data_IF_860400863341
#
_entry.id   IF_860400863341
#
_cell.length_a   1.000
_cell.length_b   1.000
_cell.length_c   1.000
_cell.angle_alpha   90.00
_cell.angle_beta   90.00
_cell.angle_gamma   90.00
#
_symmetry.space_group_name_H-M   'P 1'
#
loop_
_entity.id
_entity.type
_entity.pdbx_description
1 polymer ?
#
# COMPACT_ATOMS: atom_id res chain seq x y z
N UNK A 1 13.36 -1.48 -39.33
CA UNK A 1 13.50 -2.84 -38.48
C UNK A 1 13.12 -2.27 -37.01
N UNK A 2 12.85 -3.22 -36.36
CA UNK A 2 11.75 -3.15 -35.03
C UNK A 2 12.52 -3.76 -34.20
N UNK A 3 13.48 -3.72 -33.58
CA UNK A 3 13.74 -4.27 -32.52
C UNK A 3 13.44 -4.14 -30.94
N UNK A 4 13.72 -5.18 -30.23
CA UNK A 4 13.04 -5.53 -28.37
C UNK A 4 14.42 -5.34 -28.04
N UNK A 5 14.47 -4.36 -26.82
CA UNK A 5 15.66 -4.46 -26.05
C UNK A 5 15.17 -5.15 -25.03
N UNK A 6 15.74 -6.36 -24.47
CA UNK A 6 15.49 -6.93 -22.98
C UNK A 6 16.38 -5.98 -22.02
N UNK A 7 15.58 -5.51 -20.86
CA UNK A 7 15.80 -4.60 -19.95
C UNK A 7 15.19 -5.45 -18.50
N UNK A 8 16.22 -5.29 -17.59
CA UNK A 8 16.26 -5.40 -16.17
C UNK A 8 15.83 -4.34 -15.45
N UNK A 9 14.69 -4.22 -14.80
CA UNK A 9 14.18 -3.36 -13.88
C UNK A 9 14.84 -3.42 -12.31
N UNK A 10 15.04 -2.83 -11.48
CA UNK A 10 16.37 -3.19 -10.29
C UNK A 10 15.94 -2.53 -9.12
N UNK A 11 15.26 -2.61 -8.73
CA UNK A 11 15.37 -2.06 -7.07
C UNK A 11 16.56 -2.17 -6.50
N UNK A 12 16.39 -0.84 -5.56
CA UNK A 12 17.27 -0.38 -4.65
C UNK A 12 17.06 -0.70 -3.11
N UNK A 13 17.74 -2.33 -2.92
CA UNK A 13 17.89 -2.88 -1.71
C UNK A 13 18.31 -1.74 -0.67
N UNK A 14 18.20 -1.05 0.12
CA UNK A 14 18.23 -0.42 0.93
C UNK A 14 19.50 -1.13 2.14
N UNK A 15 19.03 -2.28 2.70
CA UNK A 15 19.73 -3.35 3.66
C UNK A 15 21.07 -3.85 3.14
N UNK A 16 20.96 -4.56 2.13
CA UNK A 16 22.02 -4.49 0.63
C UNK A 16 22.64 -3.41 0.58
N UNK A 17 23.82 -3.41 0.82
CA UNK A 17 24.64 -2.41 0.47
C UNK A 17 25.37 -2.55 -0.85
N UNK A 18 25.02 -4.40 -1.33
CA UNK A 18 25.57 -4.39 -2.68
C UNK A 18 24.58 -5.01 -3.65
N UNK A 19 23.27 -5.23 -3.38
CA UNK A 19 22.30 -5.99 -3.90
C UNK A 19 21.18 -5.40 -4.81
N UNK A 20 21.65 -4.90 -5.72
CA UNK A 20 20.13 -5.07 -6.92
C UNK A 20 19.57 -5.76 -6.57
N UNK A 21 18.03 -5.68 -6.63
CA UNK A 21 17.49 -7.25 -6.48
C UNK A 21 16.33 -6.51 -7.55
N UNK A 22 16.46 -8.03 -9.23
CA UNK A 22 15.66 -7.37 -10.23
C UNK A 22 13.80 -7.36 -9.61
N UNK A 23 13.43 -6.61 -10.09
CA UNK A 23 12.26 -6.34 -9.85
C UNK A 23 11.41 -7.04 -10.59
N UNK A 24 11.61 -6.59 -11.86
CA UNK A 24 10.72 -6.81 -12.95
C UNK A 24 11.44 -6.88 -14.19
N UNK A 25 11.60 -8.02 -15.40
CA UNK A 25 11.73 -8.32 -16.86
C UNK A 25 10.77 -7.32 -17.39
N UNK A 26 11.82 -6.33 -18.48
CA UNK A 26 10.84 -5.71 -19.20
C UNK A 26 11.56 -5.45 -20.74
N UNK A 27 10.75 -5.54 -21.54
CA UNK A 27 11.19 -5.46 -22.80
C UNK A 27 10.38 -3.85 -23.33
N UNK A 28 11.34 -3.69 -23.91
CA UNK A 28 11.07 -1.91 -24.77
C UNK A 28 10.14 -2.35 -25.93
N UNK A 29 9.05 -1.59 -26.08
CA UNK A 29 8.44 -1.98 -27.23
C UNK A 29 9.27 -1.89 -28.65
N UNK A 30 8.96 -2.18 -29.93
CA UNK A 30 9.95 -1.87 -30.83
C UNK A 30 9.91 -0.39 -30.84
N UNK A 31 11.65 -0.07 -30.74
CA UNK A 31 11.93 1.21 -31.05
C UNK A 31 11.77 1.87 -32.58
N UNK A 32 11.31 2.48 -32.48
CA UNK A 32 9.98 3.12 -33.54
C UNK A 32 11.46 4.06 -34.38
N UNK A 33 12.53 3.80 -35.41
CA UNK A 33 13.03 4.71 -35.91
C UNK A 33 13.06 6.28 -36.13
N UNK A 34 13.24 6.64 -35.00
CA UNK A 34 13.73 8.08 -34.46
C UNK A 34 13.47 9.00 -36.22
N UNK A 35 12.76 9.91 -36.53
CA UNK A 35 13.02 10.57 -37.12
C UNK A 35 13.96 11.78 -37.29
N UNK A 36 14.22 11.70 -38.44
CA UNK A 36 15.50 13.08 -38.03
C UNK A 36 15.22 14.85 -37.35
N UNK A 37 13.84 14.55 -36.85
CA UNK A 37 13.66 15.60 -36.78
C UNK A 37 12.37 15.11 -35.43
N UNK A 38 12.91 14.47 -34.57
CA UNK A 38 12.45 13.82 -33.30
C UNK A 38 13.42 14.22 -32.48
N UNK A 39 13.17 15.10 -31.24
CA UNK A 39 14.15 15.33 -29.98
C UNK A 39 14.32 14.34 -28.96
N UNK A 40 12.89 13.78 -29.31
CA UNK A 40 12.45 12.68 -27.62
C UNK A 40 12.68 11.60 -28.54
N UNK A 41 13.43 10.58 -27.52
CA UNK A 41 12.94 9.10 -27.33
C UNK A 41 12.08 8.60 -26.52
N UNK A 42 11.35 8.25 -26.70
CA UNK A 42 10.07 7.44 -25.56
C UNK A 42 10.24 6.17 -25.77
N UNK A 43 10.44 5.43 -24.51
CA UNK A 43 10.53 4.24 -23.85
C UNK A 43 9.34 3.63 -23.36
N UNK A 44 8.63 2.53 -24.25
CA UNK A 44 8.06 1.72 -23.08
C UNK A 44 8.36 0.98 -22.69
N UNK A 45 7.96 0.54 -21.43
CA UNK A 45 8.86 -0.52 -20.82
C UNK A 45 7.58 -1.46 -19.91
N UNK A 46 7.47 -2.25 -20.35
CA UNK A 46 6.36 -3.35 -20.48
C UNK A 46 7.10 -4.67 -19.11
N UNK A 47 6.45 -5.12 -18.26
CA UNK A 47 7.48 -6.15 -17.35
C UNK A 47 6.43 -6.72 -16.50
N UNK A 48 7.07 -7.70 -15.90
CA UNK A 48 6.38 -8.78 -15.17
C UNK A 48 7.46 -8.51 -13.52
N UNK A 49 7.15 -8.86 -12.35
CA UNK A 49 7.45 -8.98 -11.23
C UNK A 49 8.41 -10.37 -10.84
N UNK A 50 9.60 -10.35 -10.47
CA UNK A 50 10.46 -11.59 -10.28
C UNK A 50 9.93 -12.85 -9.55
N UNK A 51 10.14 -13.68 -9.25
CA UNK A 51 9.43 -14.32 -8.66
C UNK A 51 10.25 -14.40 -7.29
N UNK A 52 11.64 -14.26 -7.45
CA UNK A 52 12.60 -14.15 -6.72
C UNK A 52 12.27 -13.17 -5.56
N UNK A 53 11.35 -11.86 -5.68
CA UNK A 53 10.83 -10.95 -4.55
C UNK A 53 10.16 -11.89 -3.44
N UNK A 54 9.00 -13.32 -3.99
CA UNK A 54 8.74 -13.98 -2.95
C UNK A 54 9.14 -14.80 -1.74
N UNK A 55 10.75 -14.73 -2.34
CA UNK A 55 11.81 -15.49 -1.51
C UNK A 55 11.80 -14.47 -0.04
N UNK A 56 11.99 -13.03 -0.18
CA UNK A 56 12.19 -12.19 0.64
C UNK A 56 10.82 -11.96 1.48
N UNK A 57 10.51 -12.92 2.33
CA UNK A 57 9.58 -12.74 2.89
C UNK A 57 9.58 -11.92 4.31
N UNK A 58 9.06 -10.58 4.17
CA UNK A 58 9.72 -9.95 5.63
C UNK A 58 8.94 -8.76 5.39
N UNK A 59 9.30 -7.54 7.09
CA UNK A 59 8.77 -6.39 6.53
C UNK A 59 9.50 -5.52 5.28
N UNK A 60 11.00 -6.06 5.28
CA UNK A 60 12.44 -5.18 4.71
C UNK A 60 12.24 -6.15 3.45
N UNK A 61 11.30 -6.08 2.53
CA UNK A 61 11.56 -7.02 1.14
C UNK A 61 11.58 -5.55 0.30
N UNK A 62 12.54 -5.67 -0.87
CA UNK A 62 12.44 -4.53 -1.77
C UNK A 62 10.73 -4.01 -2.05
N UNK A 63 10.36 -5.35 -2.39
CA UNK A 63 8.93 -4.75 -2.94
C UNK A 63 8.07 -3.94 -1.99
N UNK A 64 8.19 -4.56 -0.85
CA UNK A 64 7.74 -3.89 0.88
C UNK A 64 7.79 -2.21 0.68
N UNK A 65 9.43 -2.15 0.96
CA UNK A 65 9.92 -0.80 0.19
C UNK A 65 9.61 -0.07 -0.52
N UNK A 66 9.13 -0.62 -1.87
CA UNK A 66 8.91 -0.06 -2.79
C UNK A 66 7.35 0.78 -2.93
N UNK A 67 6.55 -0.40 -2.35
CA UNK A 67 5.19 0.26 -1.99
C UNK A 67 5.02 0.93 -1.00
N UNK A 68 5.54 0.59 0.36
CA UNK A 68 5.70 1.92 1.09
C UNK A 68 5.89 3.65 0.60
N UNK A 69 7.05 3.44 -0.17
CA UNK A 69 7.61 4.37 -0.87
C UNK A 69 6.60 5.27 -1.07
N UNK A 70 6.42 4.22 -2.79
CA UNK A 70 5.58 4.84 -3.59
C UNK A 70 3.92 6.22 -2.81
N UNK A 71 3.22 5.03 -1.70
CA UNK A 71 2.26 5.19 -1.03
C UNK A 71 1.96 6.21 -0.09
N UNK A 72 3.11 6.72 0.39
CA UNK A 72 3.82 7.64 0.79
C UNK A 72 4.33 9.22 -0.29
N UNK A 73 4.13 8.99 -1.34
CA UNK A 73 4.11 9.96 -2.35
C UNK A 73 6.01 10.52 -2.23
N UNK A 74 6.63 9.17 -1.87
CA UNK A 74 8.42 9.16 -2.00
C UNK A 74 8.97 8.68 -3.30
N UNK A 75 9.62 9.17 -3.93
CA UNK A 75 10.22 8.57 -4.70
C UNK A 75 10.69 7.39 -4.84
N UNK A 76 11.04 6.63 -5.76
CA UNK A 76 11.41 4.97 -5.65
C UNK A 76 12.66 5.07 -6.47
N UNK A 77 14.27 4.94 -5.86
CA UNK A 77 14.92 4.64 -6.73
C UNK A 77 15.00 3.52 -7.28
N UNK A 78 15.15 3.59 -9.02
CA UNK A 78 15.05 2.59 -9.66
C UNK A 78 16.24 2.42 -10.76
N UNK A 79 16.80 1.14 -11.13
CA UNK A 79 18.20 0.78 -12.06
C UNK A 79 17.53 0.20 -13.38
N UNK A 80 17.85 0.79 -14.33
CA UNK A 80 17.44 0.39 -15.81
C UNK A 80 18.75 -0.26 -15.80
N UNK A 81 19.00 -1.85 -16.18
CA UNK A 81 20.04 -2.47 -17.21
C UNK A 81 19.32 -3.44 -18.38
N UNK A 82 20.53 -3.32 -19.27
CA UNK A 82 20.53 -4.39 -20.12
C UNK A 82 20.51 -5.91 -19.60
N UNK A 83 19.34 -6.37 -20.02
CA UNK A 83 20.23 -8.15 -20.21
C UNK A 83 20.72 -8.76 -21.29
N UNK A 84 21.83 -8.82 -21.04
CA UNK A 84 22.63 -9.60 -22.21
C UNK A 84 22.06 -11.33 -21.79
N UNK A 85 21.49 -11.50 -23.19
CA UNK A 85 21.07 -12.60 -23.36
C UNK A 85 22.34 -13.31 -23.46
N UNK A 86 23.07 -13.92 -22.43
CA UNK A 86 24.19 -14.63 -22.81
C UNK A 86 23.29 -16.19 -23.29
N UNK A 87 23.80 -16.30 -24.20
CA UNK A 87 24.04 -17.78 -25.01
C UNK A 87 24.08 -18.88 -24.04
N UNK A 88 22.85 -19.12 -23.58
CA UNK A 88 22.44 -21.18 -23.07
C UNK A 88 23.73 -21.44 -21.95
N UNK A 89 24.70 -21.14 -22.42
CA UNK A 89 26.20 -22.07 -21.79
C UNK A 89 26.35 -22.05 -20.28
N UNK A 90 26.48 -20.55 -19.93
CA UNK A 90 26.53 -20.77 -18.33
C UNK A 90 25.34 -20.95 -17.24
N UNK A 91 24.05 -20.56 -17.69
CA UNK A 91 23.13 -20.57 -16.64
C UNK A 91 22.82 -21.87 -16.39
N UNK A 92 22.96 -22.39 -17.60
CA UNK A 92 22.84 -24.37 -17.19
C UNK A 92 23.58 -24.75 -15.99
N UNK A 93 25.12 -24.47 -15.79
CA UNK A 93 25.98 -24.78 -14.86
C UNK A 93 25.19 -24.56 -13.22
N UNK A 94 24.86 -23.41 -12.85
CA UNK A 94 24.29 -22.93 -12.02
C UNK A 94 23.21 -23.45 -11.20
N UNK A 95 22.36 -23.54 -12.57
CA UNK A 95 21.10 -24.33 -12.40
C UNK A 95 20.81 -26.06 -12.05
N UNK A 96 21.88 -26.93 -12.65
CA UNK A 96 22.20 -28.24 -12.29
C UNK A 96 23.17 -28.39 -10.85
N UNK A 97 23.95 -27.57 -10.56
CA UNK A 97 24.59 -26.71 -9.21
C UNK A 97 23.29 -27.51 -7.89
N UNK A 98 22.29 -26.87 -8.30
CA UNK A 98 21.38 -26.52 -7.09
C UNK A 98 20.35 -28.05 -6.74
N UNK A 99 20.64 -29.07 -8.40
CA UNK A 99 19.67 -29.74 -8.61
C UNK A 99 19.88 -30.95 -8.00
N UNK A 100 20.96 -31.30 -6.98
CA UNK A 100 21.36 -32.15 -6.70
C UNK A 100 21.18 -32.70 -5.46
N UNK A 101 20.57 -32.41 -4.37
CA UNK A 101 19.71 -32.36 -3.35
C UNK A 101 18.51 -32.46 -3.31
N UNK A 102 17.74 -33.29 -3.76
CA UNK A 102 16.19 -33.62 -3.94
C UNK A 102 15.76 -34.54 -5.09
N UNK A 103 15.87 -36.14 -3.96
CA UNK A 103 15.87 -37.02 -4.58
C UNK A 103 13.75 -37.32 -5.43
N UNK A 104 13.46 -37.80 -6.46
CA UNK A 104 12.79 -38.40 -6.66
C UNK A 104 11.21 -37.94 -7.38
N UNK A 105 11.17 -37.04 -8.60
CA UNK A 105 9.77 -36.58 -9.35
C UNK A 105 10.34 -36.10 -10.68
N UNK A 106 9.12 -37.13 -11.08
CA UNK A 106 9.09 -37.47 -12.64
C UNK A 106 9.14 -36.23 -13.83
N UNK A 107 10.22 -36.46 -14.40
CA UNK A 107 10.71 -36.00 -15.61
C UNK A 107 9.01 -34.98 -16.07
N UNK A 108 8.47 -33.96 -16.25
CA UNK A 108 7.89 -33.15 -17.30
C UNK A 108 8.65 -32.30 -18.10
N UNK A 109 9.33 -33.12 -19.56
CA UNK A 109 9.89 -31.67 -20.04
C UNK A 109 9.08 -30.61 -20.68
N UNK A 110 9.12 -29.34 -20.03
CA UNK A 110 8.12 -28.31 -20.62
C UNK A 110 8.53 -28.51 -22.06
N UNK A 111 7.99 -28.53 -22.66
CA UNK A 111 7.51 -28.14 -24.44
C UNK A 111 8.22 -26.29 -24.45
N UNK A 112 9.11 -25.78 -24.65
CA UNK A 112 9.70 -24.82 -25.33
C UNK A 112 9.11 -24.52 -26.55
N UNK A 113 8.04 -23.96 -27.05
CA UNK A 113 7.41 -23.92 -28.50
C UNK A 113 9.49 -22.76 -28.76
N UNK A 114 9.80 -22.97 -29.36
CA UNK A 114 10.85 -22.63 -30.19
C UNK A 114 10.44 -21.34 -30.97
N UNK A 115 9.97 -20.08 -30.44
CA UNK A 115 9.83 -18.96 -31.59
C UNK A 115 10.91 -18.60 -32.58
N UNK A 116 10.19 -18.79 -33.66
CA UNK A 116 11.43 -18.14 -35.13
C UNK A 116 11.90 -17.34 -34.60
N UNK A 117 13.34 -17.02 -35.31
CA UNK A 117 14.43 -16.01 -35.48
C UNK A 117 13.71 -14.71 -34.58
N UNK A 118 14.25 -14.84 -33.74
CA UNK A 118 14.52 -12.88 -33.00
C UNK A 118 15.61 -12.95 -33.52
N UNK A 119 15.28 -11.41 -34.82
CA UNK A 119 16.48 -11.00 -35.24
C UNK A 119 17.46 -10.47 -34.26
N UNK A 120 18.72 -10.97 -34.35
CA UNK A 120 20.06 -10.50 -33.18
C UNK A 120 20.15 -9.43 -33.22
N UNK A 121 19.92 -8.51 -32.33
CA UNK A 121 20.44 -7.22 -32.38
C UNK A 121 21.97 -6.80 -32.43
N UNK A 122 22.42 -6.08 -34.10
CA UNK A 122 23.38 -5.74 -34.48
C UNK A 122 24.83 -5.57 -32.99
N UNK A 123 25.73 -6.60 -33.34
CA UNK A 123 26.55 -6.09 -32.56
C UNK A 123 27.63 -4.77 -31.48
N UNK A 124 27.36 -4.39 -32.86
CA UNK A 124 27.29 -2.63 -32.17
C UNK A 124 26.43 -2.08 -31.19
N UNK A 125 25.33 -2.46 -31.26
CA UNK A 125 23.99 -1.99 -30.39
C UNK A 125 24.17 -2.95 -29.24
N UNK A 126 24.28 -4.12 -29.55
CA UNK A 126 24.76 -4.93 -28.36
C UNK A 126 25.80 -4.56 -27.23
N UNK A 127 26.95 -3.73 -28.17
CA UNK A 127 27.94 -3.35 -27.23
C UNK A 127 27.60 -2.08 -26.50
N UNK A 128 27.14 -1.82 -27.15
CA UNK A 128 26.36 -0.55 -26.62
C UNK A 128 25.19 0.11 -25.14
N UNK A 129 24.30 -1.17 -25.61
CA UNK A 129 23.25 -1.25 -24.20
C UNK A 129 24.08 -2.12 -23.25
N UNK A 130 25.37 -3.12 -23.25
CA UNK A 130 26.07 -3.87 -22.41
C UNK A 130 26.36 -2.72 -21.23
N UNK A 131 26.90 -1.70 -21.33
CA UNK A 131 27.43 -0.63 -20.83
C UNK A 131 26.03 0.52 -20.06
N UNK A 132 24.78 0.25 -20.61
CA UNK A 132 23.62 1.06 -19.88
C UNK A 132 23.15 0.75 -18.65
N UNK A 133 23.69 1.35 -17.70
CA UNK A 133 22.79 1.06 -16.55
C UNK A 133 23.01 2.72 -15.88
N UNK A 134 21.29 2.96 -16.20
CA UNK A 134 21.36 4.07 -15.72
C UNK A 134 20.52 3.88 -14.47
N UNK A 135 20.69 4.95 -13.14
CA UNK A 135 19.70 5.19 -12.43
C UNK A 135 18.55 6.57 -12.76
N UNK A 136 17.67 6.01 -12.45
CA UNK A 136 16.39 6.75 -12.56
C UNK A 136 14.85 6.71 -11.31
N UNK A 137 14.44 7.71 -11.33
CA UNK A 137 13.68 7.40 -10.18
C UNK A 137 12.07 7.31 -10.44
N UNK A 138 11.74 6.35 -10.17
CA UNK A 138 9.98 6.01 -10.18
C UNK A 138 9.17 6.90 -9.51
N UNK A 139 8.80 8.15 -9.41
CA UNK A 139 7.85 9.08 -8.80
C UNK A 139 6.67 8.43 -7.71
N UNK A 140 6.81 8.79 -6.09
CA UNK A 140 6.06 8.02 -5.66
C UNK A 140 4.48 8.72 -6.17
N UNK A 141 3.33 8.47 -5.20
CA UNK A 141 1.95 8.62 -5.33
C UNK A 141 2.31 10.34 -5.55
N UNK A 142 1.24 11.04 -6.92
CA UNK A 142 0.75 12.39 -6.70
C UNK A 142 0.22 12.94 -5.42
N UNK A 143 1.06 14.00 -4.87
CA UNK A 143 0.53 14.93 -3.88
C UNK A 143 -0.96 15.13 -4.05
N UNK A 144 -2.08 15.15 -3.38
CA UNK A 144 -3.72 15.20 -3.31
C UNK A 144 -4.43 14.28 -3.66
N UNK A 145 -3.62 12.93 -3.93
CA UNK A 145 -4.74 11.77 -4.26
C UNK A 145 -4.76 11.28 -3.12
N UNK A 146 -5.81 10.99 -2.29
CA UNK A 146 -6.86 10.64 -1.02
C UNK A 146 -6.50 9.01 -1.84
N UNK A 147 -5.44 7.89 -0.96
CA UNK A 147 -5.77 6.86 -0.95
C UNK A 147 -7.11 5.99 -0.41
N UNK A 148 -7.62 6.57 0.62
CA UNK A 148 -8.91 6.73 1.66
C UNK A 148 -9.76 7.25 0.71
N UNK A 149 -10.62 7.22 -0.22
CA UNK A 149 -11.50 7.99 -0.98
C UNK A 149 -12.97 8.24 0.01
N UNK A 150 -13.38 7.17 1.15
CA UNK A 150 -14.20 7.38 2.13
C UNK A 150 -13.98 6.58 3.08
N UNK A 151 -14.75 6.76 3.92
CA UNK A 151 -14.34 5.99 5.52
C UNK A 151 -15.25 6.45 6.80
N UNK A 152 -15.75 4.95 7.48
CA UNK A 152 -16.49 5.01 8.60
C UNK A 152 -16.44 4.58 9.29
N UNK A 153 -17.15 4.57 10.73
CA UNK A 153 -17.25 3.26 11.66
C UNK A 153 -18.68 3.74 12.05
N UNK A 154 -18.80 2.04 11.44
CA UNK A 154 -20.88 1.62 11.61
C UNK A 154 -20.40 0.70 13.33
N UNK A 155 -21.58 1.27 13.99
CA UNK A 155 -22.13 0.71 14.79
C UNK A 155 -21.19 1.24 16.12
N UNK A 156 -20.55 2.54 16.22
CA UNK A 156 -19.83 2.97 16.74
C UNK A 156 -20.32 2.52 18.52
N UNK A 157 -19.41 2.00 19.56
CA UNK A 157 -19.83 2.08 20.96
C UNK A 157 -18.68 2.34 21.87
N UNK A 158 -18.71 3.39 22.44
CA UNK A 158 -17.57 3.64 23.50
C UNK A 158 -18.47 2.61 24.84
N UNK A 159 -17.35 1.81 25.65
CA UNK A 159 -17.54 1.40 26.51
C UNK A 159 -16.63 1.92 27.35
N UNK A 160 -16.27 1.99 29.08
CA UNK A 160 -15.63 1.64 30.31
C UNK A 160 -15.01 0.33 30.26
N UNK A 161 -13.76 -0.23 29.79
CA UNK A 161 -13.11 -1.25 29.91
C UNK A 161 -12.42 -1.29 30.83
N UNK A 162 -12.22 -2.70 31.49
CA UNK A 162 -11.19 -2.95 32.68
C UNK A 162 -12.68 -3.55 33.92
N UNK A 163 -12.11 -4.17 34.84
CA UNK A 163 -12.66 -4.37 36.21
C UNK A 163 -12.97 -3.81 37.26
N UNK A 164 -13.72 -3.53 38.08
CA UNK A 164 -15.09 -3.18 39.24
C UNK A 164 -13.52 -2.26 40.13
N UNK A 165 -12.10 -2.97 39.99
CA UNK A 165 -11.44 -1.87 40.86
C UNK A 165 -11.02 -0.39 40.20
N UNK A 166 -11.07 0.38 40.92
CA UNK A 166 -10.59 1.88 40.80
C UNK A 166 -9.40 1.82 40.11
N UNK A 167 -9.25 2.13 39.49
CA UNK A 167 -7.95 2.64 38.57
C UNK A 167 -6.90 1.77 37.44
N UNK A 168 -8.41 0.85 36.55
CA UNK A 168 -7.78 0.51 36.25
C UNK A 168 -9.06 0.26 35.01
N UNK A 169 -9.97 1.20 35.14
CA UNK A 169 -11.03 1.64 33.91
C UNK A 169 -10.44 2.27 32.77
N UNK A 170 -10.61 1.72 31.63
CA UNK A 170 -9.92 2.08 29.95
C UNK A 170 -10.96 2.20 29.23
N UNK A 171 -11.36 3.31 28.72
CA UNK A 171 -12.40 3.46 27.50
C UNK A 171 -12.03 2.76 26.51
N UNK A 172 -13.16 2.20 25.78
CA UNK A 172 -12.96 1.32 24.67
C UNK A 172 -13.78 1.48 23.80
N UNK A 173 -13.22 1.35 22.80
CA UNK A 173 -14.22 1.77 21.51
C UNK A 173 -14.31 0.10 20.61
N UNK A 174 -15.62 -0.03 20.04
CA UNK A 174 -16.09 -1.55 19.51
C UNK A 174 -17.19 -0.37 18.39
N UNK A 175 -17.11 -1.05 17.29
CA UNK A 175 -17.27 -0.79 15.87
C UNK A 175 -16.88 -1.81 15.29
N UNK A 176 -17.79 -1.39 13.48
CA UNK A 176 -17.11 -2.15 12.36
C UNK A 176 -16.34 -0.80 11.51
N UNK A 177 -15.53 -0.98 11.61
CA UNK A 177 -14.78 0.24 10.30
C UNK A 177 -14.67 -0.44 8.36
N UNK A 178 -15.31 0.35 8.11
CA UNK A 178 -15.31 0.12 6.54
C UNK A 178 -14.39 1.37 5.89
N UNK A 179 -13.84 1.19 4.82
CA UNK A 179 -13.18 1.96 3.97
C UNK A 179 -13.44 2.06 2.18
N UNK A 180 -13.18 2.80 1.70
CA UNK A 180 -13.27 2.90 0.09
C UNK A 180 -11.70 2.96 -0.01
N UNK A 181 -10.91 2.32 -0.85
CA UNK A 181 -9.53 2.66 -1.31
C UNK A 181 -9.27 2.46 -2.25
N UNK A 182 -9.37 3.70 -3.25
CA UNK A 182 -8.85 4.29 -4.66
C UNK A 182 -7.29 3.85 -4.77
N UNK A 183 -6.75 2.58 -5.31
CA UNK A 183 -5.35 2.69 -5.68
C UNK A 183 -5.37 3.60 -6.47
N UNK A 184 -4.44 4.41 -6.87
CA UNK A 184 -3.93 5.17 -8.00
C UNK A 184 -3.49 3.71 -9.38
N UNK A 185 -4.30 4.70 -10.21
CA UNK A 185 -3.61 4.18 -11.62
C UNK A 185 -3.08 3.57 -11.90
N UNK A 186 -1.53 3.54 -11.70
CA UNK A 186 -0.55 2.72 -11.54
C UNK A 186 -0.70 1.49 -10.82
N UNK A 187 -1.40 1.26 -9.84
CA UNK A 187 -1.50 0.28 -9.19
C UNK A 187 -2.90 -0.45 -9.72
N UNK A 188 -3.39 -0.14 -10.08
CA UNK A 188 -4.98 -0.70 -11.02
C UNK A 188 -4.49 -2.33 -11.01
N UNK A 189 -3.85 -2.67 -11.81
CA UNK A 189 -3.72 -4.15 -12.22
C UNK A 189 -3.34 -4.77 -11.08
N UNK A 190 -2.56 -4.52 -10.39
CA UNK A 190 -2.57 -5.07 -8.75
C UNK A 190 -3.96 -5.15 -7.50
N UNK A 191 -4.87 -4.25 -7.91
CA UNK A 191 -6.03 -4.69 -6.94
C UNK A 191 -6.72 -5.88 -6.92
N UNK A 192 -6.91 -6.68 -7.96
CA UNK A 192 -7.29 -7.82 -8.01
C UNK A 192 -6.70 -8.91 -7.38
N UNK A 193 -5.62 -8.81 -7.15
CA UNK A 193 -4.72 -9.80 -6.51
C UNK A 193 -3.74 -9.54 -5.01
N UNK A 194 -4.16 -8.55 -4.86
CA UNK A 194 -4.25 -7.89 -3.71
C UNK A 194 -5.00 -8.34 -2.33
N UNK A 195 -4.59 -8.69 -0.96
CA UNK A 195 -5.06 -8.83 0.01
C UNK A 195 -4.90 -8.27 1.08
N UNK A 196 -5.48 -8.00 1.87
CA UNK A 196 -5.16 -6.94 3.25
C UNK A 196 -5.85 -7.89 4.23
N UNK A 197 -5.20 -8.96 5.01
CA UNK A 197 -5.69 -9.79 6.58
C UNK A 197 -5.75 -8.87 7.51
N UNK A 198 -4.66 -8.18 7.92
CA UNK A 198 -4.68 -7.30 9.41
C UNK A 198 -4.70 -6.50 9.05
N UNK A 199 -4.88 -5.33 9.92
CA UNK A 199 -4.52 -3.67 9.58
C UNK A 199 -4.34 -3.02 11.48
N UNK A 200 -3.63 -2.32 11.44
CA UNK A 200 -3.20 -1.63 12.95
C UNK A 200 -3.72 -0.03 12.49
N UNK A 201 -4.66 0.61 12.88
CA UNK A 201 -4.61 2.10 12.48
C UNK A 201 -3.91 2.90 13.80
N UNK A 202 -3.50 3.77 13.63
CA UNK A 202 -3.11 5.08 14.37
C UNK A 202 -3.40 6.79 13.92
N UNK A 203 -4.24 6.36 14.71
CA UNK A 203 -5.57 7.74 14.48
C UNK A 203 -6.04 8.75 14.97
N UNK A 204 -5.40 9.58 15.07
CA UNK A 204 -6.53 11.52 16.04
C UNK A 204 -8.10 11.05 15.85
N UNK A 205 -9.16 11.24 17.00
CA UNK A 205 -10.22 11.45 16.63
C UNK A 205 -10.59 12.93 17.13
N UNK A 206 -11.63 13.62 16.11
CA UNK A 206 -11.63 15.34 16.22
C UNK A 206 -13.62 14.81 16.37
N UNK A 207 -13.59 15.96 17.30
CA UNK A 207 -14.98 16.52 17.18
C UNK A 207 -15.50 17.60 15.84
N UNK A 208 -16.00 17.37 14.98
CA UNK A 208 -16.82 18.00 14.09
C UNK A 208 -15.91 17.40 12.59
N UNK A 209 -15.76 18.39 11.73
CA UNK A 209 -14.70 17.82 10.10
C UNK A 209 -13.60 18.09 10.12
N UNK A 210 -13.12 18.22 9.41
CA UNK A 210 -11.46 17.79 8.94
C UNK A 210 -11.03 19.08 8.73
N UNK A 211 -9.62 19.14 9.09
CA UNK A 211 -9.20 20.77 8.97
C UNK A 211 -9.06 20.94 7.19
N UNK A 212 -9.91 22.54 7.11
CA UNK A 212 -9.43 22.64 5.85
C UNK A 212 -7.98 22.32 4.68
N UNK A 213 -8.27 21.92 3.57
CA UNK A 213 -7.07 21.17 2.68
C UNK A 213 -5.96 22.86 2.55
N UNK A 214 -6.21 24.05 3.11
CA UNK A 214 -6.04 25.69 2.93
C UNK A 214 -5.65 25.90 4.19
N UNK A 215 -5.88 25.35 4.93
CA UNK A 215 -5.67 25.94 6.62
C UNK A 215 -3.56 25.82 6.65
N UNK A 216 -2.91 27.00 7.36
CA UNK A 216 -1.77 26.56 6.77
C UNK A 216 -1.35 25.19 7.84
N UNK A 217 -0.36 24.19 7.51
CA UNK A 217 -0.55 23.06 7.89
C UNK A 217 0.22 23.40 9.14
N UNK A 218 -0.43 22.41 10.02
CA UNK A 218 0.26 22.91 11.76
C UNK A 218 2.01 22.29 11.55
N UNK A 219 2.38 23.12 12.39
CA UNK A 219 4.13 22.14 12.13
C UNK A 219 3.89 20.55 13.08
N UNK A 220 4.89 20.08 12.03
CA UNK A 220 4.62 18.90 12.14
C UNK A 220 4.43 17.74 13.10
N UNK A 221 4.38 18.41 14.05
CA UNK A 221 3.82 17.96 15.96
C UNK A 221 2.41 18.17 16.65
N UNK A 222 1.96 19.25 15.80
CA UNK A 222 1.04 20.11 16.50
C UNK A 222 -0.33 18.98 16.14
N UNK A 223 -0.87 18.70 17.26
CA UNK A 223 -2.10 17.70 17.05
C UNK A 223 -3.27 18.87 16.80
N UNK A 224 -4.42 18.86 16.29
CA UNK A 224 -5.67 19.85 16.12
C UNK A 224 -6.02 20.50 17.06
N UNK A 225 -6.73 21.15 17.24
CA UNK A 225 -7.52 21.72 18.24
C UNK A 225 -8.82 21.38 18.25
N UNK A 226 -9.45 20.17 17.91
CA UNK A 226 -10.69 19.33 18.04
C UNK A 226 -10.54 18.19 17.90
N UNK A 227 -9.26 17.84 17.82
CA UNK A 227 -8.80 16.25 18.20
C UNK A 227 -9.32 16.00 20.17
N UNK A 228 -9.72 14.90 19.91
CA UNK A 228 -9.86 14.52 21.59
C UNK A 228 -9.67 13.38 21.91
N UNK A 229 -9.34 12.37 21.00
CA UNK A 229 -8.59 11.20 21.53
C UNK A 229 -8.37 10.24 20.41
N UNK A 230 -7.37 9.63 20.38
CA UNK A 230 -6.78 8.66 20.06
C UNK A 230 -6.71 7.20 19.62
N UNK A 231 -6.71 6.16 18.65
CA UNK A 231 -7.12 4.91 18.57
C UNK A 231 -5.52 4.48 17.99
N UNK A 232 -5.37 3.85 18.92
CA UNK A 232 -3.87 2.91 18.64
C UNK A 232 -3.94 1.52 19.31
N UNK A 233 -4.70 0.18 18.48
CA UNK A 233 -4.66 -0.80 18.96
C UNK A 233 -2.88 -1.33 19.69
N UNK A 234 -2.81 -2.15 20.43
CA UNK A 234 -1.78 -2.52 20.78
C UNK A 234 -1.46 -3.90 19.51
N UNK A 235 -2.76 -4.46 18.89
CA UNK A 235 -2.23 -5.42 17.95
C UNK A 235 -2.74 -5.19 17.00
N UNK A 236 -2.60 -6.23 15.57
CA UNK A 236 -2.99 -5.75 14.32
C UNK A 236 -4.83 -6.50 14.73
N UNK A 237 -5.34 -5.87 13.96
CA UNK A 237 -7.12 -6.36 13.80
C UNK A 237 -7.42 -6.71 12.65
N UNK A 238 -8.17 -7.58 12.74
CA UNK A 238 -8.40 -8.89 11.45
C UNK A 238 -9.09 -7.86 10.39
N UNK A 239 -9.00 -7.35 9.01
CA UNK A 239 -9.27 -7.17 8.39
C UNK A 239 -9.34 -7.92 6.82
N UNK A 240 -10.40 -7.22 5.91
CA UNK A 240 -10.83 -8.25 4.58
C UNK A 240 -10.57 -6.99 3.73
N UNK A 241 -9.96 -7.30 2.43
CA UNK A 241 -9.84 -6.26 1.78
C UNK A 241 -11.48 -7.51 0.06
N UNK A 242 -12.07 -6.21 -0.61
CA UNK A 242 -12.53 -7.07 -1.88
C UNK A 242 -12.88 -5.87 -2.86
N UNK A 243 -12.53 -5.98 -3.76
CA UNK A 243 -13.20 -5.33 -4.81
C UNK A 243 -14.37 -4.93 -4.91
N UNK A 244 -14.40 -3.57 -5.07
CA UNK A 244 -15.68 -2.73 -5.06
C UNK A 244 -16.21 -2.28 -6.06
N UNK A 245 -17.57 -2.79 -6.76
CA UNK A 245 -17.82 -2.91 -8.03
C UNK A 245 -16.68 -4.16 -8.84
N UNK A 246 -17.34 -3.81 -10.54
CA UNK A 246 -16.96 -4.27 -11.35
C UNK A 246 -15.42 -3.48 -11.75
N UNK A 247 -14.73 -2.59 -11.24
CA UNK A 247 -13.22 -1.39 -10.93
C UNK A 247 -12.63 -1.80 -10.40
N UNK A 248 -11.73 -2.21 -11.37
CA UNK A 248 -10.04 -3.29 -10.52
C UNK A 248 -9.58 -2.43 -9.51
N UNK A 249 -10.03 -0.50 -9.43
CA UNK A 249 -9.16 0.33 -8.81
C UNK A 249 -9.41 0.84 -7.87
N UNK A 250 -11.27 -0.08 -7.48
CA UNK A 250 -11.70 0.24 -5.81
C UNK A 250 -11.92 -0.53 -5.31
N UNK A 251 -10.91 -0.68 -4.17
CA UNK A 251 -11.43 -1.62 -3.22
C UNK A 251 -12.15 -1.69 -1.82
N UNK A 252 -12.78 -2.00 -1.38
CA UNK A 252 -13.69 -1.79 0.46
C UNK A 252 -12.71 -2.71 1.04
N UNK A 253 -12.40 -1.90 2.25
CA UNK A 253 -11.51 -2.75 3.24
C UNK A 253 -12.86 -2.52 4.51
N UNK A 254 -12.25 -3.29 5.27
CA UNK A 254 -13.66 -3.71 6.39
C UNK A 254 -12.51 -4.64 7.65
N UNK A 255 -12.49 -3.54 8.33
CA UNK A 255 -12.24 -4.33 9.65
C UNK A 255 -13.45 -4.31 11.05
N UNK A 256 -12.99 -5.14 11.83
CA UNK A 256 -13.85 -5.10 13.64
C UNK A 256 -13.15 -4.41 14.79
N UNK A 257 -13.74 -3.58 14.98
CA UNK A 257 -12.88 -2.83 16.00
C UNK A 257 -13.90 -3.46 17.23
N UNK A 258 -12.53 -4.80 18.16
CA UNK A 258 -13.02 -4.97 19.17
C UNK A 258 -12.56 -4.61 20.25
N UNK A 259 -12.96 -3.86 21.24
CA UNK A 259 -12.40 -3.10 22.82
C UNK A 259 -11.14 -2.65 23.01
N UNK A 260 -10.97 -1.50 21.72
CA UNK A 260 -9.99 -0.90 21.45
C UNK A 260 -9.97 0.41 22.08
N UNK A 261 -8.42 0.19 22.52
CA UNK A 261 -8.06 1.14 23.52
C UNK A 261 -8.26 2.76 22.93
N UNK A 262 -9.31 3.83 23.16
CA UNK A 262 -9.31 4.84 22.87
C UNK A 262 -9.06 6.08 24.05
N UNK A 263 -7.81 6.23 23.93
CA UNK A 263 -6.78 7.19 24.57
C UNK A 263 -7.35 8.46 24.43
N UNK A 264 -7.66 9.17 25.59
CA UNK A 264 -7.76 10.79 25.54
C UNK A 264 -6.40 11.48 25.36
N UNK A 265 -6.47 12.14 24.59
CA UNK A 265 -5.41 13.24 24.37
C UNK A 265 -5.24 14.18 25.40
N UNK A 266 -3.83 13.96 26.20
CA UNK A 266 -3.57 15.02 27.10
C UNK A 266 -3.51 16.27 26.90
N UNK A 267 -3.75 17.41 28.17
CA UNK A 267 -4.47 18.38 27.94
C UNK A 267 -6.07 18.71 27.15
N UNK A 268 -6.06 17.50 26.79
CA UNK A 268 -7.51 17.76 26.08
C UNK A 268 -8.95 17.48 26.28
N UNK A 269 -9.10 16.82 27.76
CA UNK A 269 -10.21 16.46 28.55
C UNK A 269 -11.40 17.47 28.19
N UNK A 270 -11.28 18.98 27.94
CA UNK A 270 -12.36 19.88 27.99
C UNK A 270 -12.92 19.18 26.35
N UNK A 271 -12.22 19.26 25.72
CA UNK A 271 -12.62 18.49 23.65
C UNK A 271 -13.32 17.43 24.33
N UNK A 272 -12.71 16.42 24.76
CA UNK A 272 -12.89 14.78 25.27
C UNK A 272 -14.28 14.74 26.08
N UNK A 273 -14.61 15.98 27.19
CA UNK A 273 -15.67 15.82 27.89
C UNK A 273 -17.20 16.98 26.89
N UNK A 274 -16.66 17.23 25.75
CA UNK A 274 -18.10 18.43 25.23
C UNK A 274 -17.82 17.12 24.23
N UNK A 275 -17.06 16.69 23.68
CA UNK A 275 -17.89 15.09 22.62
C UNK A 275 -18.10 14.19 23.02
N UNK A 276 -17.76 13.61 24.52
CA UNK A 276 -18.91 12.33 24.97
C UNK A 276 -19.85 12.97 25.87
N UNK A 277 -20.37 14.40 26.09
CA UNK A 277 -21.55 14.63 26.19
C UNK A 277 -22.48 14.31 25.08
N UNK A 278 -21.81 14.86 24.25
CA UNK A 278 -22.68 14.99 22.81
C UNK A 278 -22.97 13.83 22.51
N UNK A 279 -22.38 12.91 22.16
CA UNK A 279 -22.25 11.11 22.38
C UNK A 279 -23.13 10.44 23.40
N UNK A 280 -23.18 10.59 24.79
CA UNK A 280 -24.15 10.22 25.22
C UNK A 280 -25.42 10.91 25.05
N UNK A 281 -26.04 11.81 24.79
CA UNK A 281 -27.42 12.38 24.70
C UNK A 281 -27.46 11.78 23.14
N UNK A 282 -26.66 11.37 22.61
CA UNK A 282 -27.09 10.96 21.09
C UNK A 282 -27.34 9.34 21.15
N UNK A 283 -27.20 8.80 21.99
CA UNK A 283 -27.05 7.41 22.47
C UNK A 283 -27.89 6.83 24.04
N UNK A 284 -28.70 8.28 24.43
CA UNK A 284 -29.61 8.07 25.63
C UNK A 284 -30.83 7.52 24.60
N UNK A 285 -31.62 5.90 25.43
CA UNK A 285 -32.68 5.94 24.48
C UNK A 285 -34.43 6.51 24.73
N UNK A 286 -34.00 7.30 25.76
CA UNK A 286 -35.17 8.31 26.40
C UNK A 286 -35.12 9.44 25.91
N UNK A 287 -34.65 9.52 25.04
CA UNK A 287 -34.51 11.63 23.77
C UNK A 287 -35.10 11.47 23.03
N UNK A 288 -36.05 10.24 22.93
CA UNK A 288 -36.96 9.56 20.78
C UNK A 288 -38.60 10.25 21.42
N UNK A 289 -38.70 10.36 22.26
CA UNK A 289 -40.50 11.47 22.77
C UNK A 289 -40.64 12.64 21.65
N UNK A 290 -39.64 13.08 20.86
CA UNK A 290 -39.99 14.36 19.56
C UNK A 290 -40.28 13.42 18.72
N UNK A 291 -41.24 13.48 18.00
CA UNK A 291 -41.30 12.89 16.72
C UNK A 291 -40.78 13.72 15.20
N UNK A 292 -40.36 14.47 15.44
CA UNK A 292 -40.09 15.99 14.19
C UNK A 292 -38.53 16.04 14.24
N UNK A 293 -37.71 15.56 15.13
CA UNK A 293 -36.64 15.52 15.56
C UNK A 293 -35.61 14.17 14.61
N UNK A 294 -35.59 14.98 13.47
CA UNK A 294 -34.27 13.84 13.02
C UNK A 294 -32.92 14.23 13.82
N UNK A 295 -32.61 13.49 14.83
CA UNK A 295 -31.26 13.84 15.45
C UNK A 295 -30.32 13.84 14.73
N UNK A 296 -29.38 15.39 14.85
CA UNK A 296 -28.40 15.70 14.03
C UNK A 296 -27.19 14.53 14.43
N UNK A 297 -26.75 13.69 13.20
CA UNK A 297 -25.99 12.57 14.06
C UNK A 297 -24.69 13.45 14.07
N UNK A 298 -23.81 12.87 14.42
CA UNK A 298 -22.17 13.23 15.55
C UNK A 298 -21.19 13.01 14.52
N UNK A 299 -21.26 14.16 13.57
CA UNK A 299 -19.75 14.27 12.87
C UNK A 299 -18.53 13.92 13.89
N UNK A 300 -17.91 13.04 13.06
CA UNK A 300 -16.76 12.77 13.78
C UNK A 300 -15.74 12.47 12.99
N UNK A 301 -14.21 13.16 12.99
CA UNK A 301 -13.32 12.93 12.00
C UNK A 301 -12.22 11.83 12.27
N UNK A 302 -11.03 11.47 11.52
CA UNK A 302 -10.21 11.02 11.75
C UNK A 302 -9.25 11.47 10.61
N UNK A 303 -7.75 11.60 11.83
CA UNK A 303 -6.87 11.90 10.80
C UNK A 303 -5.35 10.91 11.09
N UNK A 304 -4.31 10.67 10.85
CA UNK A 304 -3.69 9.73 11.08
C UNK A 304 -2.54 9.24 10.40
N UNK A 305 -2.66 7.40 10.63
CA UNK A 305 -1.98 6.52 9.42
C UNK A 305 -2.56 5.28 9.70
N UNK A 306 -2.37 4.37 8.67
CA UNK A 306 -2.07 2.78 8.96
C UNK A 306 -1.49 1.91 9.04
N UNK A 307 -1.27 0.84 9.70
CA UNK A 307 -0.03 -0.27 8.95
C UNK A 307 -0.95 -1.32 8.43
N UNK A 308 -0.49 -2.16 7.50
CA UNK A 308 -1.39 -2.95 7.18
C UNK A 308 -0.16 -4.24 6.63
N UNK A 309 -1.00 -5.24 7.21
CA UNK A 309 -0.13 -7.33 6.67
C UNK A 309 -0.48 -7.54 5.30
N UNK A 310 -0.25 -7.43 3.99
CA UNK A 310 -1.07 -7.82 2.76
C UNK A 310 -0.60 -8.61 2.40
N UNK A 311 -0.76 -9.57 1.03
CA UNK A 311 -0.53 -10.25 0.55
C UNK A 311 -0.91 -9.83 -1.20
N UNK A 312 0.25 -10.31 -2.26
CA UNK A 312 0.00 -9.76 -3.13
C UNK A 312 0.36 -11.37 -4.17
N UNK A 313 -0.62 -11.34 -4.84
CA UNK A 313 -0.84 -12.33 -5.91
C UNK A 313 -0.84 -13.93 -5.19
N UNK A 314 -1.15 -13.53 -3.69
CA UNK A 314 -0.86 -14.89 -2.62
C UNK A 314 0.19 -15.52 -2.82
N UNK A 315 1.22 -14.78 -2.86
CA UNK A 315 3.24 -15.12 -3.24
C UNK A 315 3.60 -14.29 -2.24
N UNK A 316 3.31 -12.28 -2.24
CA UNK A 316 4.39 -11.56 -1.97
C UNK A 316 3.78 -11.08 -0.67
N UNK A 317 4.11 -11.54 0.52
CA UNK A 317 4.19 -10.76 1.85
C UNK A 317 4.35 -9.51 2.07
N UNK A 318 3.53 -8.68 2.19
CA UNK A 318 4.11 -7.14 2.46
C UNK A 318 3.47 -6.77 3.93
N UNK A 319 4.33 -5.77 3.84
CA UNK A 319 3.97 -4.64 5.05
C UNK A 319 4.09 -3.06 4.72
N UNK A 320 2.71 -2.98 4.74
CA UNK A 320 2.61 -1.51 4.59
C UNK A 320 2.39 -1.23 5.85
N UNK A 321 3.44 0.47 5.68
CA UNK A 321 3.50 1.06 7.27
C UNK A 321 3.25 2.74 6.69
N UNK A 322 2.44 3.03 7.90
CA UNK A 322 1.86 4.49 8.09
C UNK A 322 1.73 5.01 6.85
N UNK A 323 0.72 4.34 6.52
CA UNK A 323 0.10 4.96 5.19
C UNK A 323 -1.03 6.03 5.69
N UNK A 324 -1.10 7.23 4.79
CA UNK A 324 -1.61 8.00 5.35
C UNK A 324 -3.56 7.80 5.56
N UNK A 325 -3.73 8.39 5.94
CA UNK A 325 -5.33 8.06 6.53
C UNK A 325 -6.17 9.26 6.72
N UNK A 326 -7.27 9.43 6.43
CA UNK A 326 -8.35 10.96 6.39
C UNK A 326 -9.33 10.51 6.47
N UNK A 327 -10.31 11.04 7.23
CA UNK A 327 -11.75 10.91 6.44
C UNK A 327 -12.93 11.51 7.68
N UNK A 328 -14.00 11.47 7.34
CA UNK A 328 -15.11 12.25 8.29
C UNK A 328 -16.03 11.11 8.32
N UNK A 329 -17.14 10.72 9.15
CA UNK A 329 -18.28 10.16 9.30
C UNK A 329 -19.16 10.14 10.04
N UNK A 330 -20.73 10.29 10.46
CA UNK A 330 -21.45 9.89 11.68
C UNK A 330 -21.66 8.66 12.23
N UNK A 331 -21.75 9.09 13.91
CA UNK A 331 -21.69 8.38 14.55
C UNK A 331 -23.37 8.19 15.28
#
# INVERSE_FOLDING_TARGET
MAFQVPLDVLLHDPHHQRGLVPLAFAHSLPLQPLSSHDSSLTLAIEGSLHPSLAAYNGSDSPLTGFLNRFLNGNDNPIRVRYRHQSTGHDAGEKARAMKMKEGGSKRQTPLMMESEEAEQLPRYVEAFLKNLDFGMKFPGRIAGEELVERLGVERMRMSLGGGVLPGRTRLECSGQLWAWVGLPTELAGVGPTLRVSLVRPDVLLLDGPLPSPGSPPPPSSAVPENAFARIHPEAYIPASLAPLNDSSHRLALAAQLRNVPLLPLDNRHQVFRAYAAKYLRHHLPNWKDSPDQQQPSLLTSLIGSFSAHATLASRFHLLLLDVPLSGSFFV
#
